data_IF_936980611221
#
_entry.id   IF_936980611221
#
_cell.length_a   1.000
_cell.length_b   1.000
_cell.length_c   1.000
_cell.angle_alpha   90.00
_cell.angle_beta   90.00
_cell.angle_gamma   90.00
#
_symmetry.space_group_name_H-M   'P 1'
#
loop_
_entity.id
_entity.type
_entity.pdbx_description
1 polymer ?
#
# COMPACT_ATOMS: atom_id res chain seq x y z
N UNK A 1 -10.45 -21.70 30.22
CA UNK A 1 -10.72 -20.33 30.67
C UNK A 1 -9.71 -19.52 30.99
N UNK A 2 -8.53 -19.49 29.81
CA UNK A 2 -7.28 -19.19 30.03
C UNK A 2 -7.38 -17.22 29.16
N UNK A 3 -8.14 -17.61 28.00
CA UNK A 3 -8.65 -16.63 27.21
C UNK A 3 -9.13 -14.81 27.74
N UNK A 4 -8.78 -14.71 28.69
CA UNK A 4 -9.75 -13.75 29.24
C UNK A 4 -8.84 -12.47 30.30
N UNK A 5 -8.02 -13.31 30.21
CA UNK A 5 -6.83 -12.97 31.32
C UNK A 5 -5.81 -12.01 30.49
N UNK A 6 -5.82 -11.91 28.91
CA UNK A 6 -4.85 -10.90 28.39
C UNK A 6 -5.80 -9.55 28.18
N UNK A 7 -6.75 -9.63 28.18
CA UNK A 7 -7.60 -8.40 28.00
C UNK A 7 -7.39 -7.21 28.64
N UNK A 8 -6.37 -7.12 29.92
CA UNK A 8 -5.79 -6.12 30.84
C UNK A 8 -4.68 -5.53 30.55
N UNK A 9 -3.42 -6.06 29.33
CA UNK A 9 -2.52 -5.55 29.22
C UNK A 9 -2.36 -5.04 27.64
N UNK A 10 -3.60 -5.15 27.15
CA UNK A 10 -4.28 -5.45 25.64
C UNK A 10 -4.19 -3.04 25.36
N UNK A 11 -5.04 -2.57 26.47
CA UNK A 11 -5.26 -1.08 26.27
C UNK A 11 -3.91 -0.10 26.27
N UNK A 12 -3.17 -0.36 26.46
CA UNK A 12 -2.24 0.33 26.63
C UNK A 12 -0.76 0.01 25.95
N UNK A 13 -0.99 -0.57 24.49
CA UNK A 13 0.43 -0.71 23.76
C UNK A 13 0.23 -0.68 22.33
N UNK A 14 -1.14 -0.73 21.84
CA UNK A 14 -1.68 -0.41 21.23
C UNK A 14 -0.93 0.31 20.22
N UNK A 15 -0.58 1.57 20.67
CA UNK A 15 0.00 2.72 20.04
C UNK A 15 1.41 3.24 19.46
N UNK A 16 2.39 1.89 20.34
CA UNK A 16 3.66 1.80 20.25
C UNK A 16 4.02 1.20 19.16
N UNK A 17 3.72 0.24 18.53
CA UNK A 17 3.78 -0.76 17.85
C UNK A 17 3.83 -0.24 15.92
N UNK A 18 3.08 0.79 15.43
CA UNK A 18 2.91 1.04 14.69
C UNK A 18 3.73 1.86 14.33
N UNK A 19 4.57 3.01 14.81
CA UNK A 19 5.67 3.35 14.64
C UNK A 19 6.73 2.24 14.58
N UNK A 20 7.05 1.36 14.72
CA UNK A 20 7.84 0.25 14.22
C UNK A 20 8.12 -0.33 12.67
N UNK A 21 7.03 -0.01 11.97
CA UNK A 21 6.79 -0.41 10.61
C UNK A 21 7.21 0.82 9.29
N UNK A 22 6.70 1.81 10.21
CA UNK A 22 7.12 3.47 9.15
C UNK A 22 8.06 3.48 8.32
N UNK A 23 8.88 2.60 9.00
CA UNK A 23 10.40 2.37 7.88
C UNK A 23 10.22 1.71 7.02
N UNK A 24 9.31 0.78 6.51
CA UNK A 24 9.59 -0.69 5.36
C UNK A 24 8.56 -0.26 4.67
N UNK A 25 9.04 -0.56 3.35
CA UNK A 25 8.30 -0.01 2.04
C UNK A 25 6.54 -0.88 2.20
N UNK A 26 5.99 -1.51 2.91
CA UNK A 26 4.95 -1.76 2.98
C UNK A 26 4.52 -1.90 4.47
N UNK A 27 5.06 -1.51 5.26
CA UNK A 27 4.62 -1.31 7.25
C UNK A 27 3.36 -1.29 7.37
N UNK A 28 2.98 0.02 6.44
CA UNK A 28 1.38 0.64 6.48
C UNK A 28 0.63 -0.37 6.25
N UNK A 29 0.63 -1.26 4.66
CA UNK A 29 -0.28 -2.50 4.68
C UNK A 29 -0.29 -3.08 5.43
N UNK A 30 0.78 -4.11 5.91
CA UNK A 30 0.90 -4.80 7.20
C UNK A 30 -0.40 -4.59 8.50
N UNK A 31 0.48 -3.50 9.24
CA UNK A 31 -0.39 -2.91 10.08
C UNK A 31 -1.92 -3.14 9.67
N UNK A 32 -2.33 -2.66 8.39
CA UNK A 32 -4.35 -2.35 8.33
C UNK A 32 -4.44 -4.08 8.18
N UNK A 33 -3.24 -4.94 7.78
CA UNK A 33 -4.25 -6.30 7.49
C UNK A 33 -4.07 -6.79 8.57
N UNK A 34 -2.90 -6.89 9.48
CA UNK A 34 -3.16 -7.64 10.84
C UNK A 34 -4.08 -6.95 11.68
N UNK A 35 -4.50 -5.59 11.59
CA UNK A 35 -5.17 -5.16 12.44
C UNK A 35 -6.87 -5.16 12.00
N UNK A 36 -7.32 -6.00 10.83
CA UNK A 36 -8.39 -6.33 10.01
C UNK A 36 -8.29 -8.17 10.38
N UNK A 37 -7.37 -8.73 10.80
CA UNK A 37 -7.41 -10.24 10.94
C UNK A 37 -7.97 -10.36 12.82
N UNK A 38 -7.18 -9.23 13.07
CA UNK A 38 -7.26 -9.34 14.51
C UNK A 38 -8.61 -9.33 15.48
N UNK A 39 -9.26 -8.28 14.59
CA UNK A 39 -11.00 -7.78 14.48
C UNK A 39 -12.16 -9.00 14.16
N UNK A 40 -11.54 -9.63 12.82
CA UNK A 40 -12.43 -10.59 12.61
C UNK A 40 -12.20 -12.20 13.08
N UNK A 41 -10.80 -12.36 13.83
CA UNK A 41 -9.95 -13.44 13.44
C UNK A 41 -9.51 -14.48 12.29
N UNK A 42 -8.96 -15.55 12.41
CA UNK A 42 -8.32 -16.61 11.21
C UNK A 42 -9.47 -17.16 10.22
N UNK A 43 -10.60 -17.08 10.61
CA UNK A 43 -12.03 -17.94 9.54
C UNK A 43 -12.61 -17.47 9.17
N UNK A 44 -13.31 -15.84 9.62
CA UNK A 44 -13.52 -14.79 8.75
C UNK A 44 -12.92 -13.73 8.46
N UNK A 45 -11.58 -13.38 9.17
CA UNK A 45 -11.10 -12.38 8.14
C UNK A 45 -10.39 -12.77 6.97
N UNK A 46 -10.09 -14.46 6.35
CA UNK A 46 -10.32 -14.61 4.90
C UNK A 46 -11.38 -14.07 4.14
N UNK A 47 -12.32 -13.55 4.60
CA UNK A 47 -13.70 -13.29 3.84
C UNK A 47 -13.77 -11.94 3.84
N UNK A 48 -13.82 -11.36 4.92
CA UNK A 48 -13.65 -9.86 5.26
C UNK A 48 -12.48 -8.92 5.18
N UNK A 49 -11.21 -9.47 5.40
CA UNK A 49 -10.32 -9.11 4.72
C UNK A 49 -9.39 -8.68 3.57
N UNK A 50 -10.32 -9.36 2.43
CA UNK A 50 -9.52 -9.71 1.24
C UNK A 50 -9.20 -8.12 0.78
N UNK A 51 -9.66 -7.61 1.01
CA UNK A 51 -9.17 -6.04 0.04
C UNK A 51 -7.52 -5.47 0.83
N UNK A 52 -7.31 -5.58 2.21
CA UNK A 52 -6.33 -5.33 3.00
C UNK A 52 -5.36 -6.56 2.47
N UNK A 53 -5.52 -7.63 2.61
CA UNK A 53 -4.84 -8.42 2.34
C UNK A 53 -4.38 -8.14 0.48
N UNK A 54 -5.07 -8.12 -0.52
CA UNK A 54 -4.42 -7.93 -1.91
C UNK A 54 -3.53 -6.63 -1.80
N UNK A 55 -4.50 -5.47 -1.01
CA UNK A 55 -3.35 -4.07 -0.67
C UNK A 55 -1.64 -4.26 -0.59
N UNK A 56 -1.94 -5.58 0.60
CA UNK A 56 -0.52 -5.97 1.13
C UNK A 56 0.38 -6.91 -0.08
N UNK A 57 -0.51 -7.93 -0.48
CA UNK A 57 0.18 -8.74 -1.69
C UNK A 57 0.68 -8.13 -2.87
N UNK A 58 -0.33 -6.46 -2.86
CA UNK A 58 0.20 -5.81 -4.43
C UNK A 58 1.81 -4.99 -4.00
N UNK A 59 1.43 -4.01 -2.54
CA UNK A 59 2.68 -3.92 -2.22
C UNK A 59 4.14 -4.46 -1.80
N UNK A 60 4.09 -5.87 -1.69
CA UNK A 60 5.39 -6.77 -2.10
C UNK A 60 5.44 -7.01 -3.35
N UNK A 61 4.72 -7.67 -4.09
CA UNK A 61 5.05 -7.55 -5.94
C UNK A 61 4.94 -6.47 -6.63
N UNK A 62 4.62 -5.48 -6.21
CA UNK A 62 4.04 -4.27 -7.20
C UNK A 62 3.61 -4.55 -8.94
N UNK A 63 3.06 -5.52 -8.72
CA UNK A 63 2.76 -6.37 -10.46
C UNK A 63 1.92 -5.30 -10.41
N UNK A 64 0.38 -4.57 -10.09
CA UNK A 64 -0.59 -3.69 -10.97
C UNK A 64 0.15 -2.49 -11.00
N UNK A 65 0.97 -1.82 -10.34
CA UNK A 65 1.90 -0.90 -10.38
C UNK A 65 2.89 -1.11 -11.85
N UNK A 66 3.65 -2.73 -11.92
CA UNK A 66 4.12 -2.34 -13.37
C UNK A 66 3.06 -2.52 -14.11
N UNK A 67 2.05 -3.01 -14.08
CA UNK A 67 0.92 -3.18 -15.05
C UNK A 67 0.68 -2.11 -16.31
N UNK A 68 0.58 -1.05 -14.89
CA UNK A 68 -0.10 0.83 -15.12
C UNK A 68 1.18 1.15 -15.62
N UNK A 69 2.02 0.82 -15.12
CA UNK A 69 3.01 1.71 -15.69
C UNK A 69 3.74 1.40 -17.59
N UNK A 70 3.25 -0.04 -17.15
CA UNK A 70 3.62 -0.68 -18.95
C UNK A 70 2.78 -0.61 -20.06
N UNK A 71 1.63 -0.30 -19.63
CA UNK A 71 0.18 -0.11 -20.34
C UNK A 71 0.20 1.88 -21.00
N UNK A 72 0.85 2.39 -19.92
CA UNK A 72 0.94 3.84 -20.29
C UNK A 72 1.93 4.22 -21.26
N UNK A 73 2.71 3.47 -21.16
CA UNK A 73 4.63 3.23 -21.54
C UNK A 73 4.28 2.79 -22.95
N UNK A 74 3.19 1.70 -23.22
CA UNK A 74 2.72 1.11 -24.67
C UNK A 74 1.86 2.39 -25.39
N UNK A 75 0.80 2.88 -24.74
CA UNK A 75 -0.16 3.70 -25.29
C UNK A 75 0.60 4.74 -26.04
N UNK A 76 1.29 5.56 -24.74
CA UNK A 76 2.36 6.74 -25.78
C UNK A 76 2.97 6.73 -26.96
N UNK A 77 4.00 5.28 -26.92
CA UNK A 77 4.58 4.72 -28.05
C UNK A 77 3.65 4.65 -29.55
N UNK A 78 2.78 4.36 -28.89
CA UNK A 78 1.63 3.64 -29.66
C UNK A 78 1.35 5.26 -30.11
N UNK A 79 0.75 6.25 -29.79
CA UNK A 79 0.56 7.54 -30.27
C UNK A 79 1.86 8.50 -30.99
N UNK A 80 2.73 8.54 -30.50
CA UNK A 80 3.97 8.61 -31.48
C UNK A 80 4.35 8.27 -32.56
N UNK A 81 4.12 6.72 -32.43
CA UNK A 81 4.29 6.15 -34.08
C UNK A 81 3.22 6.39 -34.72
N UNK A 82 2.19 6.69 -34.37
CA UNK A 82 1.34 7.19 -34.90
C UNK A 82 1.23 8.90 -36.10
N UNK A 83 2.18 9.43 -35.19
CA UNK A 83 2.59 10.62 -35.38
C UNK A 83 1.07 12.30 -34.59
N UNK A 84 0.80 11.13 -33.58
CA UNK A 84 0.04 12.07 -32.95
C UNK A 84 0.47 12.95 -31.68
N UNK A 85 1.72 12.66 -31.54
CA UNK A 85 2.22 13.45 -30.33
C UNK A 85 4.07 13.63 -30.89
N UNK A 86 4.61 14.85 -30.70
CA UNK A 86 5.99 14.97 -31.70
C UNK A 86 6.84 14.38 -30.45
N UNK A 87 6.72 14.07 -29.70
CA UNK A 87 7.90 13.10 -28.82
C UNK A 87 7.29 11.78 -27.55
N UNK A 88 8.25 10.67 -27.46
CA UNK A 88 7.18 10.03 -26.86
C UNK A 88 7.01 10.00 -25.43
N UNK A 89 7.69 11.05 -24.24
CA UNK A 89 7.88 10.98 -23.65
C UNK A 89 7.85 12.26 -23.53
N UNK A 90 7.47 13.40 -22.44
CA UNK A 90 7.75 14.87 -22.38
C UNK A 90 9.12 14.77 -21.39
N UNK A 91 9.67 16.12 -21.59
CA UNK A 91 11.39 15.86 -20.79
C UNK A 91 11.15 16.21 -18.78
N UNK A 92 9.87 16.75 -19.09
CA UNK A 92 9.71 16.46 -17.77
C UNK A 92 8.51 16.04 -16.88
N UNK A 93 9.00 14.53 -16.71
CA UNK A 93 8.48 13.65 -16.64
C UNK A 93 8.69 13.37 -14.80
N UNK A 94 7.97 13.40 -13.86
CA UNK A 94 8.60 12.40 -12.56
C UNK A 94 9.09 11.03 -13.03
N UNK A 95 10.25 10.92 -12.25
CA UNK A 95 11.11 9.68 -12.94
C UNK A 95 10.17 8.46 -12.01
N UNK A 96 10.34 7.13 -13.08
CA UNK A 96 9.95 6.33 -12.17
C UNK A 96 10.76 5.58 -11.34
N UNK A 97 9.62 6.25 -10.20
CA UNK A 97 10.20 5.51 -8.39
C UNK A 97 10.83 7.06 -7.98
N UNK A 98 10.18 7.71 -8.41
CA UNK A 98 10.18 9.21 -7.51
C UNK A 98 9.34 8.89 -6.44
N UNK A 99 9.65 8.58 -5.09
CA UNK A 99 8.65 8.64 -4.07
C UNK A 99 8.58 10.23 -3.83
N UNK A 100 6.87 10.62 -4.56
CA UNK A 100 7.23 12.12 -3.90
C UNK A 100 6.04 11.74 -2.21
N UNK A 101 6.94 11.96 -1.20
CA UNK A 101 6.27 11.85 -0.07
C UNK A 101 4.71 12.21 -0.23
N UNK A 102 3.67 11.60 0.37
CA UNK A 102 2.10 11.74 -0.23
C UNK A 102 1.69 13.10 0.79
N UNK A 103 0.71 13.69 0.08
CA UNK A 103 -0.03 15.05 0.98
C UNK A 103 -0.10 14.62 2.66
N UNK A 104 -0.33 13.30 2.76
CA UNK A 104 -0.97 12.94 4.37
C UNK A 104 0.76 12.55 5.15
N UNK A 105 1.63 12.48 4.57
CA UNK A 105 3.31 12.23 5.21
C UNK A 105 3.33 13.57 5.94
N UNK A 106 3.06 14.65 6.05
CA UNK A 106 3.24 15.99 6.40
C UNK A 106 2.00 15.80 7.88
N UNK A 107 0.62 15.53 7.72
CA UNK A 107 -0.26 15.66 8.17
C UNK A 107 -0.24 14.66 10.06
N UNK A 108 0.30 15.34 10.96
CA UNK A 108 -0.27 14.61 12.14
C UNK A 108 -1.80 14.39 12.34
N UNK A 109 -2.29 13.36 12.22
CA UNK A 109 -3.49 13.04 12.69
C UNK A 109 -2.97 13.52 14.17
N UNK A 110 -3.89 14.53 14.28
CA UNK A 110 -3.94 15.19 15.89
C UNK A 110 -5.03 14.45 16.53
#
# INVERSE_FOLDING_TARGET
MIYMLYDLVLQGVHFCNAFLTLGRPCGFFEAQFYSCMEAFGSKLGRLYCDLEHRDYTECLTQEKSKKRWMAIRNERRRKFWKGELDKAFLDDHPQPGGYEPDYFSWNRVN
#
